data_IF_921249531424
#
_entry.id   IF_921249531424
#
_cell.length_a   1.000
_cell.length_b   1.000
_cell.length_c   1.000
_cell.angle_alpha   90.00
_cell.angle_beta   90.00
_cell.angle_gamma   90.00
#
_symmetry.space_group_name_H-M   'P 1'
#
loop_
_entity.id
_entity.type
_entity.pdbx_description
1 polymer ?
#
# COMPACT_ATOMS: atom_id res chain seq x y z
N UNK A 1 -1.28 -4.20 22.19
CA UNK A 1 -0.68 -4.08 20.78
C UNK A 1 -1.54 -4.15 19.66
N UNK A 2 -2.15 -3.28 19.22
CA UNK A 2 -3.57 -3.30 18.25
C UNK A 2 -2.77 -3.66 16.57
N UNK A 3 -3.13 -4.52 16.40
CA UNK A 3 -2.29 -5.18 15.64
C UNK A 3 -2.97 -4.58 14.23
N UNK A 4 -2.11 -3.65 13.31
CA UNK A 4 -3.14 -3.36 12.07
C UNK A 4 -4.34 -4.10 10.95
N UNK A 5 -5.23 -4.17 11.02
CA UNK A 5 -5.98 -4.75 10.46
C UNK A 5 -5.85 -4.65 8.50
N UNK A 6 -4.81 -5.65 8.39
CA UNK A 6 -4.21 -5.26 7.04
C UNK A 6 -5.34 -6.55 5.97
N UNK A 7 -5.75 -5.95 5.06
CA UNK A 7 -6.33 -6.09 3.89
C UNK A 7 -5.59 -6.16 2.64
N UNK A 8 -5.49 -7.46 1.67
CA UNK A 8 -4.59 -7.84 0.91
C UNK A 8 -4.97 -7.03 -0.55
N UNK A 9 -4.77 -6.67 -1.75
CA UNK A 9 -5.25 -6.15 -3.07
C UNK A 9 -6.27 -7.46 -3.44
N UNK A 10 -7.39 -6.62 -4.00
CA UNK A 10 -8.17 -8.29 -4.98
C UNK A 10 -7.26 -8.09 -6.02
N UNK A 11 -6.56 -7.68 -6.67
CA UNK A 11 -5.34 -7.93 -7.58
C UNK A 11 -4.10 -9.16 -7.67
N UNK A 12 -3.99 -9.36 -6.21
CA UNK A 12 -3.30 -10.59 -5.90
C UNK A 12 -4.00 -11.87 -6.34
N UNK A 13 -2.85 -12.10 -7.62
CA UNK A 13 -2.53 -13.59 -8.35
C UNK A 13 -1.99 -14.52 -7.04
N UNK A 14 -2.19 -15.93 -7.23
CA UNK A 14 -1.48 -16.60 -7.05
C UNK A 14 0.33 -16.61 -7.06
N UNK A 15 0.47 -16.37 -5.50
CA UNK A 15 1.75 -15.72 -5.99
C UNK A 15 2.08 -14.44 -4.03
N UNK A 16 3.59 -14.37 -3.85
CA UNK A 16 4.02 -13.28 -2.76
C UNK A 16 3.92 -11.83 -3.04
N UNK A 17 3.84 -11.71 -4.42
CA UNK A 17 4.22 -10.01 -5.09
C UNK A 17 2.40 -9.62 -4.95
N UNK A 18 1.71 -9.63 -3.58
CA UNK A 18 0.56 -8.73 -2.55
C UNK A 18 1.24 -7.92 -2.54
N UNK A 19 0.00 -6.46 -2.85
CA UNK A 19 0.16 -5.69 -2.22
C UNK A 19 -1.25 -5.65 -0.52
N UNK A 20 -0.53 -4.90 0.38
CA UNK A 20 -1.23 -5.21 1.42
C UNK A 20 -1.63 -3.60 2.09
N UNK A 21 -3.16 -3.45 2.24
CA UNK A 21 -2.92 -1.74 3.09
C UNK A 21 -3.76 -1.84 4.54
N UNK A 22 -3.75 -1.11 5.33
CA UNK A 22 -3.91 -0.85 6.72
C UNK A 22 -4.16 0.53 6.89
N UNK A 23 -5.73 0.90 8.00
CA UNK A 23 -5.67 1.73 8.26
C UNK A 23 -5.36 1.90 9.74
N UNK A 24 -4.18 3.53 10.26
CA UNK A 24 -3.52 3.70 11.33
C UNK A 24 -3.57 5.14 11.79
N UNK A 25 -4.41 5.42 12.67
CA UNK A 25 -4.84 6.77 13.08
C UNK A 25 -4.85 8.10 12.08
N UNK A 26 -5.34 7.62 11.28
CA UNK A 26 -5.19 8.61 9.98
C UNK A 26 -4.35 8.54 9.15
N UNK A 27 -3.38 7.59 8.57
CA UNK A 27 -2.77 7.39 7.75
C UNK A 27 -2.75 5.54 7.55
N UNK A 28 -2.38 5.76 6.18
CA UNK A 28 -2.62 4.57 5.11
C UNK A 28 -1.21 3.63 5.34
N UNK A 29 -0.91 2.79 5.86
CA UNK A 29 0.30 1.51 6.21
C UNK A 29 0.12 1.41 4.42
N UNK A 30 1.01 0.75 3.77
CA UNK A 30 1.06 -0.36 2.39
C UNK A 30 2.27 -0.93 2.87
N UNK A 31 2.47 -2.42 2.53
CA UNK A 31 3.64 -2.83 2.70
C UNK A 31 3.28 -4.21 1.39
N UNK A 32 4.73 -5.05 1.36
CA UNK A 32 4.63 -5.95 0.40
C UNK A 32 4.02 -7.69 1.48
N UNK A 33 3.62 -8.71 0.42
CA UNK A 33 3.59 -9.76 1.54
C UNK A 33 4.77 -10.41 1.80
N UNK A 34 5.31 -9.94 1.03
CA UNK A 34 6.77 -11.21 1.05
C UNK A 34 8.05 -10.31 1.91
N UNK A 35 7.45 -9.16 2.26
CA UNK A 35 8.24 -7.96 3.02
C UNK A 35 7.22 -7.66 4.43
N UNK A 36 6.82 -8.37 5.22
CA UNK A 36 5.71 -7.62 6.00
C UNK A 36 6.53 -6.54 7.15
N UNK A 37 7.72 -7.14 7.45
CA UNK A 37 8.33 -5.49 7.86
C UNK A 37 8.47 -4.68 7.59
N UNK A 38 8.34 -3.75 5.96
CA UNK A 38 8.76 -3.11 5.15
C UNK A 38 7.37 -2.42 4.99
N UNK A 39 6.79 -1.98 5.68
CA UNK A 39 5.64 -0.53 5.46
C UNK A 39 5.58 0.47 5.47
N UNK A 40 5.51 1.05 4.06
CA UNK A 40 5.25 2.68 3.76
C UNK A 40 3.64 2.65 4.92
N UNK A 41 4.25 4.15 5.21
CA UNK A 41 2.94 5.55 6.11
C UNK A 41 2.47 5.98 4.99
N UNK A 42 1.75 6.73 4.12
CA UNK A 42 1.58 7.54 3.59
C UNK A 42 -0.16 8.13 4.06
N UNK A 43 -0.41 9.59 3.85
CA UNK A 43 -1.84 10.30 4.33
C UNK A 43 -2.82 9.59 3.46
N UNK A 44 -3.83 9.12 4.32
CA UNK A 44 -5.43 8.43 3.72
C UNK A 44 -5.65 9.75 2.45
N UNK A 45 -5.36 10.93 2.59
CA UNK A 45 -5.95 11.71 1.60
C UNK A 45 -5.57 11.93 0.08
N UNK A 46 -4.29 11.40 0.24
CA UNK A 46 -3.70 11.39 -1.18
C UNK A 46 -4.22 9.95 -1.70
N UNK A 47 -4.51 8.92 -1.08
CA UNK A 47 -5.10 7.94 -1.90
C UNK A 47 -6.50 7.63 -2.28
N UNK A 48 -7.40 8.76 -2.24
CA UNK A 48 -9.09 9.13 -1.95
C UNK A 48 -8.90 9.59 -3.61
N UNK A 49 -7.69 10.67 -4.04
CA UNK A 49 -7.78 11.25 -5.38
C UNK A 49 -7.92 10.14 -6.85
N UNK A 50 -8.75 10.34 -7.73
CA UNK A 50 -8.49 9.10 -9.25
C UNK A 50 -6.76 9.38 -9.32
N UNK A 51 -6.18 8.17 -9.05
CA UNK A 51 -5.04 7.87 -9.43
C UNK A 51 -5.48 8.10 -11.05
N UNK A 52 -4.97 9.08 -12.07
CA UNK A 52 -5.49 9.33 -13.32
C UNK A 52 -4.03 8.64 -14.25
N UNK A 53 -3.43 8.09 -13.63
CA UNK A 53 -2.06 6.99 -13.76
C UNK A 53 -1.96 5.72 -14.19
N UNK A 54 -3.00 4.92 -14.52
CA UNK A 54 -2.80 3.68 -14.77
C UNK A 54 -1.87 3.09 -15.98
N UNK A 55 -0.70 2.36 -15.38
CA UNK A 55 0.32 1.75 -16.06
C UNK A 55 1.48 2.54 -16.79
N UNK A 56 1.97 3.58 -16.33
CA UNK A 56 3.30 3.28 -16.18
C UNK A 56 4.21 3.39 -15.04
N UNK A 57 5.00 2.25 -15.21
CA UNK A 57 6.17 2.43 -13.95
C UNK A 57 6.77 3.55 -13.94
N UNK A 58 6.94 3.46 -12.66
CA UNK A 58 7.78 4.92 -11.82
C UNK A 58 7.15 5.65 -11.09
N UNK A 59 7.43 4.81 -9.41
CA UNK A 59 7.32 5.78 -8.07
C UNK A 59 8.70 6.09 -7.58
N UNK A 60 9.06 6.85 -8.67
CA UNK A 60 10.93 7.26 -8.33
C UNK A 60 10.33 8.21 -8.01
N UNK A 61 10.57 8.86 -6.34
CA UNK A 61 10.90 10.15 -6.07
C UNK A 61 12.12 10.40 -5.85
N UNK A 62 12.74 10.90 -6.81
CA UNK A 62 14.22 11.22 -6.78
C UNK A 62 14.16 12.96 -6.13
N UNK A 63 14.79 13.37 -5.09
CA UNK A 63 15.13 15.12 -4.78
C UNK A 63 13.83 15.93 -4.32
#
# INVERSE_FOLDING_TARGET
MAEATWQKSSFSTDGNECIELARSAGSLLIRESDLPDAALTTSAHVLRLPLSTGKAGGLDRRG
#
